data_IF_045159731393
#
_entry.id   IF_045159731393
#
_cell.length_a   1.000
_cell.length_b   1.000
_cell.length_c   1.000
_cell.angle_alpha   90.00
_cell.angle_beta   90.00
_cell.angle_gamma   90.00
#
_symmetry.space_group_name_H-M   'P 1'
#
loop_
_entity.id
_entity.type
_entity.pdbx_description
1 polymer ?
#
# COMPACT_ATOMS: atom_id res chain seq x y z
N UNK A 1 -1.48 -11.64 19.93
CA UNK A 1 -1.01 -10.98 18.70
C UNK A 1 -1.47 -11.30 17.52
N UNK A 2 -1.31 -10.80 16.33
CA UNK A 2 -1.56 -10.94 14.87
C UNK A 2 -0.59 -10.21 14.03
N UNK A 3 -0.04 -10.99 12.88
CA UNK A 3 0.81 -10.44 11.93
C UNK A 3 0.45 -10.02 10.66
N UNK A 4 0.95 -8.44 9.89
CA UNK A 4 0.69 -8.38 9.16
C UNK A 4 1.19 -8.37 8.10
N UNK A 5 1.10 -9.69 7.23
CA UNK A 5 2.50 -10.43 5.84
C UNK A 5 1.75 -9.14 4.66
N UNK A 6 3.17 -8.52 4.46
CA UNK A 6 3.22 -7.73 3.16
C UNK A 6 3.86 -8.34 2.30
N UNK A 7 3.11 -8.51 0.43
CA UNK A 7 4.63 -8.98 -0.73
C UNK A 7 3.85 -8.06 -1.69
N UNK A 8 5.24 -7.32 -2.43
CA UNK A 8 5.04 -6.15 -3.37
C UNK A 8 5.47 -7.24 -4.41
N UNK A 9 5.19 -7.04 -5.68
CA UNK A 9 5.37 -8.11 -7.06
C UNK A 9 5.10 -6.68 -8.18
N UNK A 10 6.23 -6.43 -8.93
CA UNK A 10 6.18 -5.78 -10.05
C UNK A 10 5.97 -6.46 -10.86
N UNK A 11 4.61 -5.39 -12.11
CA UNK A 11 4.50 -6.36 -12.85
C UNK A 11 4.88 -5.56 -14.23
N UNK A 12 4.71 -4.55 -14.56
CA UNK A 12 5.27 -4.28 -15.71
C UNK A 12 6.28 -2.54 -15.38
N UNK A 13 6.39 -1.44 -15.63
CA UNK A 13 6.84 -0.18 -15.49
C UNK A 13 5.78 0.26 -14.61
N UNK A 14 4.51 0.81 -15.19
CA UNK A 14 2.94 1.29 -14.78
C UNK A 14 2.61 0.56 -13.47
N UNK A 15 2.61 -1.00 -13.43
CA UNK A 15 1.70 -1.80 -12.96
C UNK A 15 2.07 -2.77 -11.90
N UNK A 16 1.85 -3.00 -11.04
CA UNK A 16 2.17 -3.58 -9.79
C UNK A 16 0.94 -4.45 -8.97
N UNK A 17 1.63 -5.65 -7.75
CA UNK A 17 0.54 -6.18 -7.61
C UNK A 17 0.96 -6.11 -5.88
N UNK A 18 -0.02 -5.82 -5.08
CA UNK A 18 0.47 -6.21 -3.35
C UNK A 18 -0.58 -7.40 -2.93
N UNK A 19 0.06 -7.98 -2.08
CA UNK A 19 -0.98 -8.90 -1.67
C UNK A 19 -0.51 -8.99 -0.09
N UNK A 20 -1.60 -8.93 0.84
CA UNK A 20 -2.04 -8.56 2.16
C UNK A 20 -2.16 -9.80 3.20
N UNK A 21 -1.58 -10.48 4.03
CA UNK A 21 -2.32 -11.17 5.03
C UNK A 21 -2.56 -11.19 6.54
N UNK A 22 -3.51 -10.98 7.08
CA UNK A 22 -3.64 -11.01 8.62
C UNK A 22 -3.20 -12.78 9.46
N UNK A 23 -2.25 -12.67 9.89
CA UNK A 23 -2.18 -14.02 10.14
C UNK A 23 -2.79 -13.80 11.96
N UNK A 24 -3.71 -14.47 12.33
CA UNK A 24 -3.77 -14.63 13.65
C UNK A 24 -3.96 -16.42 13.58
N UNK A 25 -3.83 -16.59 15.35
CA UNK A 25 -3.94 -17.71 15.52
C UNK A 25 -4.91 -18.15 15.39
N UNK A 26 -5.47 -19.62 15.58
CA UNK A 26 -6.88 -20.11 15.17
C UNK A 26 -7.47 -19.52 16.70
N UNK A 27 -9.40 -18.87 16.50
CA UNK A 27 -9.97 -18.54 17.52
C UNK A 27 -10.39 -19.70 18.10
N UNK A 28 -10.67 -19.72 19.21
CA UNK A 28 -11.30 -20.72 20.26
C UNK A 28 -12.89 -20.17 21.00
N UNK A 29 -13.09 -18.70 20.60
CA UNK A 29 -14.59 -18.00 20.80
C UNK A 29 -15.17 -17.52 19.17
N UNK A 30 -16.42 -17.23 19.40
CA UNK A 30 -17.15 -16.40 18.67
C UNK A 30 -16.69 -15.15 18.84
N UNK A 31 -16.68 -14.75 19.71
CA UNK A 31 -16.78 -12.83 20.10
C UNK A 31 -14.43 -13.35 19.33
N UNK A 32 -13.99 -14.10 19.46
CA UNK A 32 -12.32 -13.86 19.07
C UNK A 32 -12.50 -14.00 17.49
N UNK A 33 -13.63 -14.89 17.17
CA UNK A 33 -13.60 -14.99 15.74
C UNK A 33 -14.31 -13.94 14.84
N UNK A 34 -14.75 -13.18 15.77
CA UNK A 34 -15.49 -11.64 14.65
C UNK A 34 -14.20 -10.63 15.58
N UNK A 35 -13.53 -10.54 16.26
CA UNK A 35 -12.34 -9.65 16.83
C UNK A 35 -11.58 -9.59 15.31
N UNK A 36 -11.14 -11.18 15.13
CA UNK A 36 -10.45 -11.45 14.11
C UNK A 36 -10.69 -10.79 12.59
N UNK A 37 -11.86 -10.65 12.26
CA UNK A 37 -12.98 -10.39 11.12
C UNK A 37 -12.88 -8.83 11.35
N UNK A 38 -12.92 -7.89 12.39
CA UNK A 38 -13.14 -6.85 12.64
C UNK A 38 -11.88 -6.03 12.40
N UNK A 39 -10.82 -6.83 13.01
CA UNK A 39 -9.63 -5.79 12.82
C UNK A 39 -8.77 -6.14 11.58
N UNK A 40 -9.43 -7.00 10.60
CA UNK A 40 -8.73 -6.90 9.19
C UNK A 40 -9.35 -5.63 8.15
N UNK A 41 -10.54 -5.22 8.42
CA UNK A 41 -11.06 -4.38 7.81
C UNK A 41 -10.23 -3.29 7.61
N UNK A 42 -9.62 -2.95 8.91
CA UNK A 42 -8.50 -1.38 9.23
C UNK A 42 -7.46 -1.78 8.29
N UNK A 43 -6.40 -2.53 7.72
CA UNK A 43 -5.46 -2.85 6.95
C UNK A 43 -6.03 -2.46 5.26
N UNK A 44 -7.17 -3.54 5.58
CA UNK A 44 -7.76 -3.70 4.08
C UNK A 44 -8.21 -1.99 3.27
N UNK A 45 -9.09 -0.65 4.37
CA UNK A 45 -8.96 0.02 4.37
C UNK A 45 -8.40 1.36 3.82
N UNK A 46 -6.80 1.21 4.50
CA UNK A 46 -5.63 1.45 4.49
C UNK A 46 -4.95 1.45 2.95
N UNK A 47 -5.22 0.47 2.64
CA UNK A 47 -4.64 -0.66 1.34
C UNK A 47 -5.53 0.21 -0.07
N UNK A 48 -6.55 0.31 0.19
CA UNK A 48 -7.37 0.65 -0.90
C UNK A 48 -7.24 2.71 -0.78
N UNK A 49 -6.74 3.06 0.27
CA UNK A 49 -6.49 4.55 0.12
C UNK A 49 -4.96 4.53 -0.46
N UNK A 50 -4.05 4.02 -0.11
CA UNK A 50 -2.57 3.85 -0.48
C UNK A 50 -2.57 3.60 -2.48
N UNK A 51 -3.61 2.54 -2.61
CA UNK A 51 -3.54 2.27 -3.94
C UNK A 51 -4.05 3.45 -4.98
N UNK A 52 -5.55 4.35 -4.08
CA UNK A 52 -5.85 5.33 -5.14
C UNK A 52 -4.70 6.07 -5.19
N UNK A 53 -3.88 6.59 -4.09
CA UNK A 53 -2.90 7.58 -4.16
C UNK A 53 -1.76 7.31 -5.19
N UNK A 54 -1.64 6.21 -5.27
CA UNK A 54 -0.52 5.28 -6.27
C UNK A 54 -1.17 5.67 -7.75
N UNK A 55 -2.01 5.16 -7.49
CA UNK A 55 -2.45 5.53 -9.11
C UNK A 55 -2.83 6.76 -9.53
N UNK A 56 -2.94 7.61 -8.79
CA UNK A 56 -3.24 9.28 -8.92
C UNK A 56 -1.82 9.54 -9.31
N UNK A 57 -0.55 9.08 -8.74
CA UNK A 57 0.56 9.52 -8.72
C UNK A 57 0.99 8.65 -10.22
N UNK A 58 1.21 7.60 -10.27
CA UNK A 58 0.94 7.21 -12.20
C UNK A 58 0.20 7.91 -12.89
N UNK A 59 -0.75 8.20 -12.97
CA UNK A 59 -1.65 8.77 -13.79
C UNK A 59 -0.78 10.60 -14.08
N UNK A 60 -0.22 11.24 -12.92
CA UNK A 60 0.71 12.42 -12.95
C UNK A 60 1.90 12.24 -14.22
N UNK A 61 2.28 10.98 -13.49
CA UNK A 61 3.78 11.06 -14.43
C UNK A 61 3.95 10.68 -15.66
N UNK A 62 2.41 10.03 -16.10
CA UNK A 62 2.56 9.80 -17.11
C UNK A 62 1.62 10.61 -18.04
N UNK A 63 1.19 11.71 -17.63
CA UNK A 63 0.48 12.89 -18.55
C UNK A 63 1.60 13.75 -18.85
N UNK A 64 2.89 13.65 -18.06
CA UNK A 64 3.93 14.34 -18.53
C UNK A 64 4.95 13.30 -19.46
N UNK A 65 4.78 12.46 -20.19
CA UNK A 65 5.70 11.63 -20.79
C UNK A 65 5.87 12.11 -22.17
N UNK A 66 5.55 12.79 -22.75
CA UNK A 66 6.00 13.66 -24.07
C UNK A 66 6.94 14.60 -23.45
N UNK A 67 6.43 15.70 -22.59
CA UNK A 67 7.36 16.97 -22.38
C UNK A 67 7.11 16.81 -20.95
N UNK A 68 7.91 16.27 -19.90
CA UNK A 68 7.70 16.67 -18.48
C UNK A 68 7.50 17.92 -18.11
N UNK A 69 6.21 17.73 -17.22
CA UNK A 69 6.14 19.30 -16.43
C UNK A 69 6.75 19.62 -15.27
N UNK A 70 7.77 18.48 -14.71
CA UNK A 70 8.34 18.69 -13.81
C UNK A 70 9.94 17.91 -14.11
N UNK A 71 10.86 18.45 -13.60
CA UNK A 71 12.33 17.38 -14.05
C UNK A 71 13.09 17.02 -12.27
N UNK A 72 12.49 17.38 -11.65
CA UNK A 72 12.75 17.41 -10.20
C UNK A 72 11.73 16.60 -8.93
N UNK A 73 12.19 15.92 -7.95
CA UNK A 73 10.65 15.40 -7.28
C UNK A 73 11.03 16.16 -6.07
N UNK A 74 11.26 17.11 -5.37
CA UNK A 74 11.79 17.60 -3.97
C UNK A 74 11.23 16.88 -2.98
N UNK A 75 11.47 15.95 -2.04
CA UNK A 75 11.41 14.67 -0.83
C UNK A 75 11.41 16.08 -0.36
N UNK A 76 10.99 15.80 1.32
CA UNK A 76 10.83 16.56 2.23
C UNK A 76 10.89 15.48 3.75
N UNK A 77 11.46 16.22 4.80
CA UNK A 77 12.18 15.62 6.19
C UNK A 77 10.93 14.27 6.32
N UNK A 78 10.23 13.94 6.31
CA UNK A 78 9.18 12.83 6.49
C UNK A 78 9.28 12.08 5.41
N UNK A 79 9.79 12.18 4.34
CA UNK A 79 10.51 11.32 3.52
C UNK A 79 11.32 10.76 3.34
N UNK A 80 12.47 10.86 4.43
CA UNK A 80 13.66 10.35 4.39
C UNK A 80 13.60 9.03 4.06
N UNK A 81 12.92 8.07 4.33
CA UNK A 81 13.01 6.75 3.85
C UNK A 81 12.56 6.34 2.49
N UNK A 82 11.73 7.45 1.59
CA UNK A 82 11.70 7.43 0.33
C UNK A 82 12.77 8.04 -0.67
N UNK A 83 14.16 8.44 0.18
CA UNK A 83 14.96 9.13 -0.39
C UNK A 83 16.29 8.10 -0.02
N UNK A 84 15.90 7.25 0.70
CA UNK A 84 17.04 6.00 1.12
C UNK A 84 17.31 5.12 0.15
N UNK A 85 17.85 5.56 -1.19
CA UNK A 85 18.55 4.46 -1.83
C UNK A 85 19.70 5.12 -3.06
#
# INVERSE_FOLDING_TARGET
GWYLLYRYWPTSHNTHKFEAYNAFHPATTVRERVEHEVASVVPKEFALQDAGMLGGTQAALEYGLDEPIVDDYPLNDQEILVRHL
#
